data_IF_748206229664
#
_entry.id   IF_748206229664
#
_cell.length_a   1.000
_cell.length_b   1.000
_cell.length_c   1.000
_cell.angle_alpha   90.00
_cell.angle_beta   90.00
_cell.angle_gamma   90.00
#
_symmetry.space_group_name_H-M   'P 1'
#
loop_
_entity.id
_entity.type
_entity.pdbx_description
1 polymer ?
#
# COMPACT_ATOMS: atom_id res chain seq x y z
N UNK A 1 -33.45 -36.11 58.29
CA UNK A 1 -34.07 -34.82 58.89
C UNK A 1 -34.15 -34.24 58.04
N UNK A 2 -35.20 -33.03 58.39
CA UNK A 2 -36.61 -32.97 57.68
C UNK A 2 -37.10 -31.92 56.87
N UNK A 3 -38.40 -31.96 56.07
CA UNK A 3 -39.46 -32.20 56.65
C UNK A 3 -40.62 -32.15 55.44
N UNK A 4 -41.52 -33.21 55.55
CA UNK A 4 -42.40 -33.19 54.15
C UNK A 4 -44.06 -32.37 54.46
N UNK A 5 -44.28 -31.58 53.20
CA UNK A 5 -45.77 -31.47 53.44
C UNK A 5 -47.02 -31.08 53.59
N UNK A 6 -47.46 -30.26 53.46
CA UNK A 6 -48.96 -29.70 53.40
C UNK A 6 -49.95 -30.64 53.83
N UNK A 7 -51.18 -29.50 54.12
CA UNK A 7 -52.38 -29.86 53.61
C UNK A 7 -53.13 -28.40 54.18
N UNK A 8 -53.69 -27.84 53.36
CA UNK A 8 -55.40 -26.95 53.58
C UNK A 8 -56.53 -27.04 52.25
N UNK A 9 -57.04 -27.66 52.39
CA UNK A 9 -58.00 -27.77 51.05
C UNK A 9 -58.96 -26.44 51.11
N UNK A 10 -59.59 -26.37 49.71
CA UNK A 10 -60.40 -25.63 48.72
C UNK A 10 -61.82 -25.53 50.03
N UNK A 11 -62.88 -25.08 49.58
CA UNK A 11 -63.44 -24.75 47.93
C UNK A 11 -64.51 -23.48 48.30
N UNK A 12 -64.85 -22.81 47.08
CA UNK A 12 -66.44 -22.10 46.74
C UNK A 12 -66.62 -21.07 46.33
N UNK A 13 -67.00 -20.64 45.00
CA UNK A 13 -67.09 -19.58 44.58
C UNK A 13 -68.76 -18.76 44.30
N UNK A 14 -69.55 -18.10 43.55
CA UNK A 14 -69.20 -17.01 42.65
C UNK A 14 -70.16 -16.36 43.12
N UNK A 15 -70.91 -15.12 42.15
CA UNK A 15 -70.74 -14.09 41.45
C UNK A 15 -70.75 -12.62 42.17
N UNK A 16 -70.20 -11.38 41.37
CA UNK A 16 -70.52 -9.83 41.74
C UNK A 16 -69.90 -9.13 40.36
N UNK A 17 -70.35 -9.15 39.54
CA UNK A 17 -69.65 -8.08 38.26
C UNK A 17 -70.14 -6.14 38.48
N UNK A 18 -69.12 -5.96 38.22
CA UNK A 18 -69.27 -4.18 38.17
C UNK A 18 -67.61 -3.60 37.70
N UNK A 19 -67.71 -3.59 36.48
CA UNK A 19 -66.97 -1.83 35.51
C UNK A 19 -65.55 -1.48 36.13
N UNK A 20 -64.86 -2.36 35.31
CA UNK A 20 -63.16 -1.65 34.61
C UNK A 20 -63.58 -1.96 33.45
N UNK A 21 -63.21 -1.20 32.45
CA UNK A 21 -62.58 -0.86 30.97
C UNK A 21 -61.35 -1.13 31.16
N UNK A 22 -60.33 -2.01 30.88
CA UNK A 22 -58.68 -2.21 31.07
C UNK A 22 -58.81 -1.93 29.47
N UNK A 23 -58.55 -0.61 29.29
CA UNK A 23 -57.70 -0.51 27.99
C UNK A 23 -56.38 -1.22 28.32
N UNK A 24 -56.83 -1.47 26.63
CA UNK A 24 -55.43 -2.51 26.10
C UNK A 24 -54.08 -1.49 26.47
N UNK A 25 -52.98 -2.71 26.95
CA UNK A 25 -51.45 -1.86 27.27
C UNK A 25 -50.71 -2.65 25.77
N UNK A 26 -51.19 -3.55 25.33
CA UNK A 26 -50.63 -3.91 24.06
C UNK A 26 -50.63 -3.35 22.61
N UNK A 27 -51.61 -2.44 22.55
CA UNK A 27 -51.99 -1.79 21.19
C UNK A 27 -51.25 -0.53 21.55
N UNK A 28 -50.47 0.09 22.37
CA UNK A 28 -49.34 1.22 22.46
C UNK A 28 -48.68 0.68 21.97
N UNK A 29 -47.70 -1.03 22.60
CA UNK A 29 -46.34 -1.46 22.04
C UNK A 29 -46.03 -1.28 20.97
N UNK A 30 -47.24 -1.98 20.49
CA UNK A 30 -47.00 -2.34 19.51
C UNK A 30 -47.14 -1.09 18.14
N UNK A 31 -47.62 -0.28 18.24
CA UNK A 31 -47.41 1.48 17.97
C UNK A 31 -46.14 2.06 17.92
N UNK A 32 -45.48 1.62 18.62
CA UNK A 32 -43.73 1.85 18.66
C UNK A 32 -43.28 1.25 18.39
N UNK A 33 -43.23 -0.23 18.14
CA UNK A 33 -42.64 -0.64 17.95
C UNK A 33 -42.73 -0.68 16.28
N UNK A 34 -43.30 -0.54 15.76
CA UNK A 34 -43.87 -0.06 14.16
C UNK A 34 -42.74 1.26 13.96
N UNK A 35 -43.47 2.13 14.45
CA UNK A 35 -43.02 3.25 13.97
C UNK A 35 -40.87 3.44 14.59
N UNK A 36 -40.33 2.82 15.14
CA UNK A 36 -38.92 2.26 15.54
C UNK A 36 -38.56 1.61 14.09
N UNK A 37 -39.54 0.36 13.55
CA UNK A 37 -38.61 -0.31 12.52
C UNK A 37 -39.05 0.79 11.10
N UNK A 38 -40.08 1.67 11.01
CA UNK A 38 -39.94 2.70 9.84
C UNK A 38 -39.22 3.40 9.88
N UNK A 39 -38.71 4.14 11.49
CA UNK A 39 -37.51 5.06 11.26
C UNK A 39 -36.32 4.39 10.40
N UNK A 40 -36.17 3.45 11.14
CA UNK A 40 -35.05 2.39 10.69
C UNK A 40 -34.93 2.38 9.36
N UNK A 41 -36.03 2.27 8.63
CA UNK A 41 -36.39 1.53 7.55
C UNK A 41 -35.99 3.09 6.23
N UNK A 42 -35.99 4.20 7.02
CA UNK A 42 -36.03 5.18 6.17
C UNK A 42 -34.35 5.48 6.38
N UNK A 43 -33.85 5.55 7.48
CA UNK A 43 -32.58 6.12 7.98
C UNK A 43 -31.60 4.50 7.09
N UNK A 44 -31.77 3.28 6.69
CA UNK A 44 -30.86 2.77 5.92
C UNK A 44 -31.43 3.05 4.48
N UNK A 45 -32.60 3.50 3.90
CA UNK A 45 -32.86 3.68 2.74
C UNK A 45 -31.76 5.29 2.18
N UNK A 46 -31.96 6.26 3.20
CA UNK A 46 -31.38 7.44 2.89
C UNK A 46 -29.58 6.53 2.78
N UNK A 47 -28.82 6.38 3.92
CA UNK A 47 -27.68 5.65 3.89
C UNK A 47 -27.59 4.94 2.42
N UNK A 48 -28.06 4.23 1.82
CA UNK A 48 -28.33 3.38 0.82
C UNK A 48 -28.26 4.56 -0.50
N UNK A 49 -29.08 5.11 -0.08
CA UNK A 49 -29.07 6.93 -1.31
C UNK A 49 -27.62 7.52 -1.26
N UNK A 50 -27.43 7.55 -0.08
CA UNK A 50 -25.71 8.54 -0.09
C UNK A 50 -24.58 7.37 -0.72
N UNK A 51 -24.91 6.32 -0.09
CA UNK A 51 -23.76 5.51 -0.95
C UNK A 51 -24.14 4.99 -2.75
N UNK A 52 -25.16 5.20 -3.05
CA UNK A 52 -25.17 5.15 -4.53
C UNK A 52 -24.52 6.56 -5.37
N UNK A 53 -25.09 8.04 -5.01
CA UNK A 53 -24.42 9.09 -5.13
C UNK A 53 -22.88 8.84 -5.24
N UNK A 54 -22.00 8.54 -4.39
CA UNK A 54 -20.74 8.52 -4.19
C UNK A 54 -20.23 7.49 -5.09
N UNK A 55 -20.73 5.93 -5.21
CA UNK A 55 -20.22 5.29 -6.74
C UNK A 55 -21.00 5.68 -8.10
N UNK A 56 -22.12 6.60 -7.97
CA UNK A 56 -22.06 7.02 -9.47
C UNK A 56 -20.77 8.19 -9.68
N UNK A 57 -20.98 8.91 -8.36
CA UNK A 57 -19.51 10.41 -8.93
C UNK A 57 -18.55 9.34 -9.10
N UNK A 58 -17.76 8.69 -8.34
CA UNK A 58 -16.52 7.38 -8.49
C UNK A 58 -16.78 7.03 -9.94
N UNK A 59 -17.85 6.28 -10.21
CA UNK A 59 -17.85 5.60 -11.88
C UNK A 59 -17.46 6.63 -12.83
N UNK A 60 -18.30 7.84 -12.83
CA UNK A 60 -18.35 9.17 -13.53
C UNK A 60 -16.52 9.51 -13.57
N UNK A 61 -16.12 9.63 -12.01
CA UNK A 61 -14.32 9.99 -12.40
C UNK A 61 -13.64 8.91 -12.89
N UNK A 62 -13.65 7.25 -13.05
CA UNK A 62 -13.06 6.39 -13.28
C UNK A 62 -13.37 6.44 -14.72
N UNK A 63 -14.74 6.44 -15.69
CA UNK A 63 -14.85 7.23 -16.65
C UNK A 63 -14.16 8.17 -17.38
N UNK A 64 -14.00 9.33 -16.83
CA UNK A 64 -12.91 10.51 -17.17
C UNK A 64 -12.03 9.72 -17.41
N UNK A 65 -11.33 9.00 -16.54
CA UNK A 65 -9.70 9.17 -16.06
C UNK A 65 -9.74 7.91 -17.35
N UNK A 66 -10.48 6.79 -17.47
CA UNK A 66 -10.10 6.13 -18.23
C UNK A 66 -10.56 6.79 -20.05
N UNK A 67 -10.94 7.74 -19.77
CA UNK A 67 -11.31 8.68 -21.28
C UNK A 67 -9.93 9.02 -21.30
N UNK A 68 -9.46 10.09 -20.36
CA UNK A 68 -8.69 10.60 -20.31
C UNK A 68 -6.95 10.02 -20.91
N UNK A 69 -7.03 8.56 -20.10
CA UNK A 69 -5.82 7.53 -20.44
C UNK A 69 -6.17 6.59 -21.23
N UNK A 70 -6.89 6.46 -22.15
CA UNK A 70 -7.31 5.79 -23.53
C UNK A 70 -6.16 4.42 -23.65
N UNK A 71 -6.34 3.18 -24.41
CA UNK A 71 -5.57 2.26 -24.03
C UNK A 71 -4.44 2.84 -24.90
N UNK A 72 -3.49 1.97 -24.55
CA UNK A 72 -1.70 1.79 -25.40
C UNK A 72 -2.26 0.92 -25.85
N UNK A 73 -2.80 0.23 -27.31
CA UNK A 73 -2.66 -0.57 -27.76
C UNK A 73 -1.22 -0.80 -28.81
N UNK A 74 -0.89 -1.94 -28.90
CA UNK A 74 0.62 -2.30 -29.59
C UNK A 74 0.26 -1.68 -31.03
N UNK A 75 1.19 -1.29 -31.93
CA UNK A 75 1.49 -1.47 -33.10
C UNK A 75 3.07 -1.01 -33.40
N UNK A 76 3.93 -1.89 -33.17
CA UNK A 76 4.40 -2.22 -34.31
C UNK A 76 5.11 -1.57 -35.46
N UNK A 77 6.52 -1.50 -35.44
CA UNK A 77 7.26 -0.69 -36.49
C UNK A 77 7.69 0.68 -36.03
N UNK A 78 8.99 0.62 -36.26
CA UNK A 78 10.08 1.50 -36.85
C UNK A 78 11.35 1.15 -36.18
N UNK A 79 11.89 0.80 -37.29
CA UNK A 79 13.57 0.26 -37.20
C UNK A 79 14.55 1.64 -36.78
N UNK A 80 15.49 1.36 -35.54
CA UNK A 80 16.73 2.59 -34.89
C UNK A 80 17.65 2.47 -36.37
N UNK A 81 17.56 4.19 -36.30
CA UNK A 81 18.44 4.48 -37.69
C UNK A 81 19.90 5.16 -36.56
N UNK A 82 20.96 4.46 -37.24
CA UNK A 82 22.23 4.55 -36.85
C UNK A 82 22.37 6.16 -36.62
N UNK A 83 23.40 6.73 -35.91
CA UNK A 83 24.20 7.52 -35.72
C UNK A 83 24.86 7.63 -37.20
N UNK A 84 24.97 9.17 -37.48
CA UNK A 84 25.43 10.12 -38.85
C UNK A 84 26.94 10.25 -38.56
N UNK A 85 27.94 8.76 -38.71
CA UNK A 85 28.93 9.54 -39.05
C UNK A 85 29.49 10.82 -39.58
N UNK A 86 30.83 11.51 -39.15
CA UNK A 86 31.18 13.12 -39.66
C UNK A 86 32.10 12.96 -40.75
N UNK A 87 31.39 13.66 -41.74
CA UNK A 87 32.78 13.61 -42.69
C UNK A 87 32.85 15.18 -43.25
N UNK A 88 33.91 15.36 -43.51
CA UNK A 88 34.15 17.34 -43.46
C UNK A 88 34.42 17.59 -45.18
N UNK A 89 33.45 17.92 -45.80
CA UNK A 89 33.76 18.90 -47.03
C UNK A 89 33.13 19.99 -47.67
N UNK A 90 33.53 21.03 -47.79
CA UNK A 90 32.89 22.31 -47.72
C UNK A 90 32.88 22.44 -49.43
N UNK A 91 32.56 23.35 -50.36
CA UNK A 91 31.95 24.79 -49.64
C UNK A 91 30.97 25.17 -51.01
N UNK A 92 29.32 25.96 -50.68
CA UNK A 92 29.47 27.55 -51.00
C UNK A 92 27.82 27.51 -50.60
N UNK A 93 27.60 29.15 -50.07
CA UNK A 93 26.66 30.17 -50.73
C UNK A 93 24.91 29.83 -50.84
N UNK A 94 24.88 30.37 -49.02
CA UNK A 94 24.14 31.66 -49.24
C UNK A 94 23.65 32.19 -47.52
N UNK A 95 24.78 33.49 -47.39
CA UNK A 95 24.37 34.86 -47.18
C UNK A 95 22.93 34.94 -47.01
N UNK A 96 21.97 34.82 -46.03
CA UNK A 96 20.91 35.80 -45.60
C UNK A 96 20.35 35.23 -44.83
N UNK A 97 19.92 34.90 -43.52
CA UNK A 97 19.04 34.79 -42.53
C UNK A 97 19.22 34.77 -41.19
N UNK A 98 20.99 35.27 -40.73
CA UNK A 98 21.22 35.49 -39.75
C UNK A 98 20.59 36.42 -38.43
N UNK A 99 19.91 37.16 -38.74
CA UNK A 99 19.80 38.72 -38.24
C UNK A 99 18.59 38.22 -37.10
N UNK A 100 17.84 37.67 -38.10
CA UNK A 100 15.93 37.81 -37.20
C UNK A 100 15.74 36.70 -35.82
N UNK A 101 17.34 35.58 -35.96
CA UNK A 101 16.65 34.27 -35.06
C UNK A 101 17.45 34.20 -33.70
N UNK A 102 17.90 35.15 -33.57
CA UNK A 102 18.73 36.27 -32.48
C UNK A 102 18.49 36.51 -31.49
N UNK A 103 17.01 36.54 -31.21
CA UNK A 103 16.14 37.09 -30.30
C UNK A 103 15.26 36.35 -29.28
N UNK A 104 14.70 35.23 -29.27
CA UNK A 104 14.00 34.51 -28.61
C UNK A 104 14.25 32.82 -28.18
N UNK A 105 15.33 32.68 -27.65
CA UNK A 105 16.12 31.76 -27.70
C UNK A 105 16.65 31.26 -26.22
N UNK A 106 16.10 32.87 -24.83
CA UNK A 106 16.39 32.05 -23.72
C UNK A 106 15.07 31.27 -23.78
N UNK A 107 15.61 29.91 -24.27
CA UNK A 107 15.25 28.56 -23.21
C UNK A 107 15.63 28.48 -22.06
N UNK A 108 14.71 29.38 -21.00
CA UNK A 108 14.72 29.00 -19.63
C UNK A 108 14.88 27.64 -19.44
N UNK A 109 16.19 26.59 -19.33
CA UNK A 109 16.58 25.52 -19.07
C UNK A 109 15.63 25.30 -17.65
N UNK A 110 14.45 24.89 -17.93
CA UNK A 110 13.82 23.80 -16.88
C UNK A 110 14.84 22.94 -16.46
N UNK A 111 15.48 23.31 -15.19
CA UNK A 111 16.14 22.81 -14.62
C UNK A 111 15.10 21.51 -14.18
N UNK A 112 15.14 20.34 -15.15
CA UNK A 112 14.44 19.23 -14.20
C UNK A 112 14.73 18.79 -13.14
N UNK A 113 14.14 18.64 -12.17
CA UNK A 113 14.49 18.91 -10.82
C UNK A 113 14.59 17.06 -10.86
N UNK A 114 15.67 17.11 -10.51
CA UNK A 114 16.12 15.23 -10.20
C UNK A 114 15.69 14.73 -9.09
N UNK A 115 15.28 13.66 -9.41
CA UNK A 115 14.82 13.05 -8.46
C UNK A 115 16.11 12.46 -7.45
N UNK A 116 15.90 12.86 -5.78
CA UNK A 116 16.57 12.17 -5.39
C UNK A 116 16.52 10.27 -5.38
N UNK A 117 17.62 9.81 -5.28
CA UNK A 117 17.61 8.11 -5.55
C UNK A 117 18.60 7.27 -4.87
N UNK A 118 18.11 6.05 -3.91
CA UNK A 118 19.08 5.50 -3.55
C UNK A 118 19.02 4.23 -4.21
N UNK A 119 19.59 2.98 -4.71
CA UNK A 119 19.39 1.89 -5.06
C UNK A 119 20.90 1.17 -3.82
N UNK A 120 19.89 0.10 -3.48
CA UNK A 120 20.53 -0.79 -2.52
C UNK A 120 20.38 -2.17 -2.67
N UNK A 121 21.74 -3.06 -2.73
CA UNK A 121 22.24 -4.47 -2.77
C UNK A 121 22.90 -5.35 -1.43
N UNK A 122 22.44 -6.39 -1.52
CA UNK A 122 23.08 -6.80 -0.02
C UNK A 122 24.27 -7.12 -0.28
N UNK A 123 24.55 -7.06 0.89
CA UNK A 123 26.46 -7.25 1.47
C UNK A 123 26.26 -8.64 2.00
N UNK A 124 25.43 -8.51 2.91
CA UNK A 124 25.42 -9.87 4.14
C UNK A 124 23.93 -10.16 4.48
N UNK A 125 23.58 -11.25 5.24
CA UNK A 125 22.56 -11.53 5.87
C UNK A 125 23.01 -12.29 7.28
N UNK A 126 22.56 -11.50 8.39
CA UNK A 126 23.00 -12.09 9.70
C UNK A 126 21.08 -12.24 10.17
N UNK A 127 21.52 -13.68 11.39
CA UNK A 127 19.84 -13.52 12.19
C UNK A 127 20.61 -13.84 13.58
N UNK A 128 19.97 -13.21 14.42
CA UNK A 128 20.69 -13.73 15.84
C UNK A 128 20.10 -14.67 16.67
N UNK A 129 20.62 -15.84 17.29
CA UNK A 129 20.08 -17.12 17.81
C UNK A 129 18.89 -17.19 18.32
N UNK A 130 18.91 -16.19 19.24
CA UNK A 130 17.79 -15.70 20.14
C UNK A 130 16.70 -14.90 19.18
N UNK A 131 16.50 -14.81 17.87
CA UNK A 131 15.62 -13.97 17.56
C UNK A 131 15.30 -14.29 16.06
N UNK A 132 14.00 -14.92 16.10
CA UNK A 132 13.20 -15.22 15.18
C UNK A 132 13.23 -14.31 13.61
N UNK A 133 14.39 -13.88 13.42
CA UNK A 133 14.62 -12.40 11.97
C UNK A 133 15.84 -12.65 11.93
N UNK A 134 15.69 -12.36 10.40
CA UNK A 134 16.75 -12.90 9.32
C UNK A 134 17.18 -11.13 8.97
N UNK A 135 17.91 -10.00 9.07
CA UNK A 135 18.21 -8.72 8.52
C UNK A 135 19.32 -8.67 7.76
N UNK A 136 19.42 -8.04 6.58
CA UNK A 136 20.07 -7.55 5.34
C UNK A 136 21.00 -6.60 5.29
N UNK A 137 22.72 -6.57 5.25
CA UNK A 137 23.41 -5.37 5.07
C UNK A 137 23.43 -5.02 4.36
N UNK A 138 23.16 -4.02 3.74
CA UNK A 138 23.03 -2.84 2.44
C UNK A 138 23.94 -2.21 1.84
N UNK A 139 24.36 -1.67 0.81
CA UNK A 139 25.25 -1.20 0.33
C UNK A 139 24.29 -0.36 -0.99
N UNK A 140 25.08 0.90 -1.24
CA UNK A 140 24.65 1.58 -2.21
C UNK A 140 25.00 0.89 -3.29
N UNK A 141 24.65 0.72 -4.49
CA UNK A 141 24.50 0.74 -6.03
C UNK A 141 24.70 1.35 -6.38
N UNK A 142 23.42 2.38 -6.65
CA UNK A 142 23.27 3.63 -7.05
C UNK A 142 23.11 4.72 -6.21
N UNK A 143 23.49 5.84 -6.04
CA UNK A 143 22.86 6.78 -5.57
C UNK A 143 23.19 8.39 -6.22
N UNK A 144 22.10 9.16 -5.86
CA UNK A 144 22.15 10.48 -6.74
C UNK A 144 20.92 11.15 -5.54
N UNK A 145 21.69 12.23 -5.06
CA UNK A 145 21.28 13.51 -3.82
C UNK A 145 21.16 12.92 -2.37
N UNK A 146 21.30 13.85 -1.62
CA UNK A 146 22.13 13.72 -0.30
C UNK A 146 20.53 13.14 0.56
N UNK A 147 19.44 13.03 0.26
CA UNK A 147 18.29 13.39 1.12
C UNK A 147 18.03 11.59 1.97
N UNK A 148 18.76 10.81 1.31
CA UNK A 148 19.30 9.09 1.65
C UNK A 148 20.66 8.89 2.46
N UNK A 149 20.35 8.54 3.09
CA UNK A 149 22.03 7.53 3.41
C UNK A 149 21.63 5.90 4.06
N UNK A 150 23.04 5.47 3.47
CA UNK A 150 21.89 3.78 4.05
C UNK A 150 23.13 3.38 5.44
N UNK A 151 22.59 3.18 6.32
CA UNK A 151 23.47 2.80 7.86
C UNK A 151 23.23 0.86 7.79
N UNK A 152 24.30 -0.06 7.12
CA UNK A 152 24.69 -0.74 7.72
C UNK A 152 22.86 -2.01 7.28
N UNK A 153 21.71 -2.15 8.76
CA UNK A 153 20.86 -2.72 8.23
C UNK A 153 19.66 -1.99 7.85
N UNK A 154 20.09 -0.63 7.44
CA UNK A 154 19.08 0.22 7.05
C UNK A 154 19.32 1.19 6.51
N UNK A 155 18.51 2.20 6.37
CA UNK A 155 18.47 4.01 5.55
C UNK A 155 17.52 4.82 6.20
N UNK A 156 18.52 5.75 6.80
CA UNK A 156 17.97 7.08 7.42
C UNK A 156 18.20 7.94 6.11
N UNK A 157 16.75 8.26 6.94
CA UNK A 157 15.95 9.63 6.04
C UNK A 157 16.36 10.85 6.45
N UNK A 158 17.31 11.29 5.89
CA UNK A 158 17.75 13.11 5.76
C UNK A 158 16.60 14.13 5.10
N UNK A 159 16.31 14.02 4.28
CA UNK A 159 15.20 14.76 4.02
C UNK A 159 13.75 14.46 3.88
N UNK A 160 12.84 15.18 4.52
CA UNK A 160 11.71 14.50 4.75
C UNK A 160 11.35 15.27 3.35
N UNK A 161 9.80 14.08 2.68
CA UNK A 161 9.13 14.17 1.61
C UNK A 161 8.12 13.33 1.13
N UNK A 162 7.71 12.86 0.15
CA UNK A 162 7.35 11.84 -0.41
C UNK A 162 8.06 11.32 -1.22
N UNK A 163 7.79 9.37 -0.65
CA UNK A 163 9.10 8.58 -1.40
C UNK A 163 8.59 7.24 -2.15
N UNK A 164 8.48 6.84 -3.39
CA UNK A 164 8.62 5.35 -3.38
C UNK A 164 9.51 4.34 -3.03
N UNK A 165 9.19 3.82 -2.58
CA UNK A 165 9.61 2.29 -1.75
C UNK A 165 9.42 1.18 -2.66
N UNK A 166 10.98 0.72 -2.86
CA UNK A 166 10.68 -0.85 -3.63
C UNK A 166 11.50 -1.99 -2.95
N UNK A 167 11.09 -3.03 -2.87
CA UNK A 167 11.96 -4.25 -2.13
C UNK A 167 11.80 -5.30 -2.95
N UNK A 168 12.81 -6.19 -2.90
CA UNK A 168 12.88 -7.41 -3.48
C UNK A 168 13.43 -8.06 -2.45
N UNK A 169 13.22 -9.32 -2.65
CA UNK A 169 14.19 -10.57 -1.89
C UNK A 169 14.33 -12.06 -2.77
N UNK A 170 15.17 -12.78 -3.26
CA UNK A 170 14.84 -13.88 -3.66
C UNK A 170 15.58 -15.18 -2.69
N UNK A 171 14.08 -15.66 -2.10
CA UNK A 171 14.38 -16.37 -1.16
C UNK A 171 14.55 -18.00 -1.81
N UNK A 172 15.19 -18.96 -1.19
CA UNK A 172 16.07 -20.51 -1.61
C UNK A 172 16.02 -21.03 -0.08
N UNK A 173 14.40 -21.42 -0.19
CA UNK A 173 14.62 -21.41 1.20
C UNK A 173 12.80 -22.56 1.65
N UNK A 174 12.88 -23.57 1.89
CA UNK A 174 11.35 -24.67 2.27
C UNK A 174 10.65 -24.33 3.33
N UNK A 175 10.93 -23.26 3.74
CA UNK A 175 9.81 -23.18 4.94
C UNK A 175 8.65 -22.60 4.41
N UNK A 176 7.19 -23.08 4.55
CA UNK A 176 6.35 -22.91 4.25
C UNK A 176 5.22 -21.37 3.48
N UNK A 177 5.65 -20.81 3.90
CA UNK A 177 5.77 -19.12 3.44
C UNK A 177 7.07 -18.46 3.94
N UNK A 178 7.78 -17.85 3.25
CA UNK A 178 8.69 -16.43 3.08
C UNK A 178 8.13 -15.22 2.42
N UNK A 179 8.91 -14.37 2.96
CA UNK A 179 8.75 -12.67 3.05
C UNK A 179 9.32 -12.01 3.61
N UNK A 180 9.01 -10.40 3.38
CA UNK A 180 9.54 -9.54 4.02
C UNK A 180 8.76 -8.19 4.33
N UNK A 181 9.20 -7.69 5.44
CA UNK A 181 8.27 -6.55 6.08
C UNK A 181 9.55 -5.72 6.28
N UNK A 182 8.79 -4.27 5.23
CA UNK A 182 9.69 -3.14 4.99
C UNK A 182 8.64 -2.22 6.57
N UNK A 183 9.60 -1.75 7.06
CA UNK A 183 9.03 -1.13 8.43
C UNK A 183 9.80 0.71 8.59
N UNK A 184 8.77 1.70 8.79
CA UNK A 184 9.77 2.91 9.53
C UNK A 184 9.86 2.60 11.17
N UNK A 185 10.97 3.38 11.64
CA UNK A 185 10.83 3.51 12.57
C UNK A 185 11.25 5.34 13.57
N UNK A 186 10.41 6.02 13.79
CA UNK A 186 10.84 7.27 13.88
C UNK A 186 9.71 7.59 14.79
N UNK A 187 9.98 9.03 15.65
CA UNK A 187 9.06 9.43 16.84
C UNK A 187 9.02 8.70 17.77
N UNK A 188 9.42 7.55 17.91
CA UNK A 188 9.12 6.66 18.91
C UNK A 188 8.35 5.43 18.66
N UNK A 189 7.92 5.48 17.65
CA UNK A 189 7.28 4.05 16.68
C UNK A 189 7.56 4.06 15.90
N UNK A 190 7.53 2.17 15.82
CA UNK A 190 7.79 1.45 14.43
C UNK A 190 6.41 1.45 14.13
N UNK A 191 6.45 0.98 12.62
CA UNK A 191 4.81 1.25 11.11
C UNK A 191 5.53 0.05 10.06
N UNK A 192 5.13 -0.35 10.25
CA UNK A 192 5.03 -1.45 8.63
C UNK A 192 4.49 -0.83 7.80
N UNK A 193 5.24 -0.61 6.97
CA UNK A 193 4.92 -0.06 5.40
C UNK A 193 3.99 -0.65 4.13
N UNK A 194 4.61 -1.64 4.34
CA UNK A 194 4.37 -2.96 3.23
C UNK A 194 4.87 -4.17 3.94
N UNK A 195 4.15 -5.37 3.39
CA UNK A 195 4.68 -6.36 3.56
C UNK A 195 4.65 -7.09 1.99
N UNK A 196 5.95 -8.38 2.11
CA UNK A 196 5.59 -9.54 0.42
C UNK A 196 5.50 -10.65 1.34
N UNK A 197 4.57 -11.93 0.86
CA UNK A 197 4.66 -12.86 0.91
C UNK A 197 4.37 -13.91 -0.16
N UNK A 198 5.21 -15.03 0.17
CA UNK A 198 5.15 -16.46 -0.56
C UNK A 198 4.97 -17.27 -0.04
N UNK A 199 4.17 -18.37 -0.64
CA UNK A 199 4.23 -19.36 -0.32
C UNK A 199 5.92 -20.28 -0.74
N UNK A 200 6.45 -21.15 -0.44
CA UNK A 200 7.32 -21.58 -0.98
C UNK A 200 6.80 -23.41 -1.12
N UNK A 201 7.35 -23.94 -2.84
CA UNK A 201 7.58 -25.33 -2.48
C UNK A 201 8.51 -26.20 -1.37
N UNK A 202 7.68 -27.38 -0.89
CA UNK A 202 8.60 -28.28 0.08
C UNK A 202 9.95 -29.00 -0.29
N UNK A 203 9.90 -28.85 -1.73
CA UNK A 203 11.61 -29.48 -2.09
C UNK A 203 12.45 -28.84 -2.53
N UNK A 204 13.38 -28.74 -1.86
CA UNK A 204 14.72 -27.99 -1.89
C UNK A 204 15.12 -27.48 -3.35
N UNK A 205 15.48 -28.51 -4.21
CA UNK A 205 15.82 -27.90 -5.45
C UNK A 205 14.82 -26.93 -6.35
N UNK A 206 13.72 -27.15 -6.09
CA UNK A 206 12.43 -26.10 -6.20
C UNK A 206 12.34 -25.02 -5.71
N UNK A 207 12.93 -25.12 -4.54
CA UNK A 207 12.10 -24.20 -3.75
C UNK A 207 12.97 -22.51 -3.65
N UNK A 208 12.71 -22.19 -4.92
CA UNK A 208 13.02 -20.51 -5.18
C UNK A 208 11.71 -19.75 -5.74
N UNK A 209 11.69 -18.29 -5.08
CA UNK A 209 10.88 -17.58 -5.42
C UNK A 209 11.43 -15.78 -5.14
N UNK A 210 11.21 -15.07 -5.56
CA UNK A 210 11.45 -13.90 -5.29
C UNK A 210 10.03 -12.64 -4.91
N UNK A 211 10.33 -12.51 -4.03
CA UNK A 211 8.72 -11.79 -3.33
C UNK A 211 9.29 -10.26 -3.43
N UNK A 212 8.64 -9.16 -4.49
CA UNK A 212 8.81 -8.08 -4.76
C UNK A 212 7.31 -7.42 -4.20
N UNK A 213 8.01 -5.91 -3.65
CA UNK A 213 6.89 -5.07 -3.09
C UNK A 213 7.00 -3.94 -3.36
N UNK A 214 6.17 -2.85 -3.06
CA UNK A 214 6.80 -1.71 -3.04
C UNK A 214 5.08 -0.51 -3.06
N UNK A 215 5.92 0.66 -2.17
CA UNK A 215 4.54 1.89 -2.05
C UNK A 215 5.05 3.18 -2.15
N UNK A 216 3.89 4.24 -1.72
CA UNK A 216 4.42 5.48 -1.87
C UNK A 216 4.11 5.98 -0.57
N UNK A 217 4.98 6.20 0.35
CA UNK A 217 4.91 6.73 1.48
C UNK A 217 5.61 8.07 1.72
N UNK A 218 4.94 8.82 2.86
CA UNK A 218 5.72 10.22 3.70
C UNK A 218 6.33 9.96 4.54
N UNK A 219 7.97 10.25 4.25
CA UNK A 219 8.85 10.40 5.30
C UNK A 219 8.97 11.11 5.84
N UNK A 220 9.85 11.06 7.68
CA UNK A 220 10.38 11.91 8.06
C UNK A 220 11.84 12.04 8.06
N UNK A 221 12.25 13.38 8.28
CA UNK A 221 13.75 13.71 8.60
C UNK A 221 14.10 12.80 9.97
N UNK A 222 14.72 11.81 10.20
CA UNK A 222 15.46 11.03 11.16
C UNK A 222 14.94 9.72 11.14
N UNK A 223 13.59 9.46 10.16
CA UNK A 223 13.11 7.82 10.31
C UNK A 223 14.31 7.06 9.88
N UNK A 224 14.58 5.72 10.38
CA UNK A 224 15.09 5.17 10.03
C UNK A 224 14.23 3.45 9.62
N UNK A 225 14.55 3.53 8.44
CA UNK A 225 14.08 2.37 7.54
C UNK A 225 14.68 1.43 7.30
N UNK A 226 13.81 0.10 7.89
CA UNK A 226 14.64 -1.91 7.61
C UNK A 226 13.65 -2.52 7.24
N UNK A 227 14.60 -3.50 6.60
CA UNK A 227 13.96 -4.63 5.64
C UNK A 227 14.01 -6.02 6.80
N UNK A 228 12.65 -6.30 7.41
CA UNK A 228 12.91 -7.72 7.91
C UNK A 228 12.61 -8.62 7.53
N UNK A 229 13.25 -9.96 7.41
CA UNK A 229 12.45 -11.42 7.40
C UNK A 229 12.56 -12.25 8.23
N UNK A 230 11.11 -12.25 8.52
CA UNK A 230 10.23 -12.81 9.81
C UNK A 230 10.51 -14.17 9.95
N UNK A 231 12.13 -14.96 10.23
CA UNK A 231 12.27 -16.09 10.13
C UNK A 231 13.76 -16.33 10.41
N UNK A 232 14.20 -16.67 11.43
CA UNK A 232 15.36 -17.52 11.78
C UNK A 232 16.27 -17.73 10.77
N UNK A 233 17.48 -17.52 10.56
CA UNK A 233 18.37 -17.93 9.96
C UNK A 233 17.85 -18.21 7.97
N UNK A 234 17.48 -17.41 7.60
CA UNK A 234 16.55 -17.36 6.22
C UNK A 234 17.85 -17.78 5.30
N UNK A 235 17.45 -18.35 4.17
CA UNK A 235 17.99 -18.93 3.13
C UNK A 235 17.80 -17.57 1.88
N UNK A 236 18.38 -16.99 1.77
CA UNK A 236 18.25 -15.65 0.35
C UNK A 236 19.30 -16.00 -0.23
N UNK A 237 19.02 -15.51 -1.69
CA UNK A 237 20.33 -15.08 -2.11
C UNK A 237 20.64 -13.49 -2.42
N UNK A 238 22.02 -13.44 -2.16
CA UNK A 238 22.76 -12.25 -2.20
C UNK A 238 22.89 -11.32 -2.90
N UNK A 239 22.29 -12.21 -4.59
CA UNK A 239 22.94 -11.35 -6.10
C UNK A 239 21.97 -9.96 -6.01
N UNK A 240 22.66 -9.23 -6.87
CA UNK A 240 22.56 -7.72 -6.78
C UNK A 240 21.24 -7.70 -7.27
N UNK A 241 20.71 -8.28 -8.29
CA UNK A 241 19.31 -8.91 -9.08
C UNK A 241 18.50 -9.42 -8.40
N UNK A 242 18.71 -10.22 -7.57
CA UNK A 242 17.94 -11.05 -6.98
C UNK A 242 16.92 -10.60 -5.73
N UNK A 243 18.10 -10.03 -4.80
CA UNK A 243 17.57 -9.28 -3.63
C UNK A 243 18.40 -7.78 -3.94
N UNK A 244 17.48 -6.36 -3.66
CA UNK A 244 17.35 -5.18 -3.57
C UNK A 244 16.49 -4.37 -3.17
N UNK A 245 16.60 -2.97 -2.30
CA UNK A 245 15.97 -2.07 -2.03
C UNK A 245 16.16 -0.83 -2.26
N UNK A 246 15.03 -0.24 -2.86
CA UNK A 246 15.70 1.50 -3.31
C UNK A 246 13.99 2.47 -3.15
N UNK A 247 14.31 3.54 -3.26
CA UNK A 247 13.78 4.63 -3.25
C UNK A 247 14.04 5.85 -4.04
N UNK A 248 12.79 6.36 -4.52
CA UNK A 248 13.04 7.32 -4.99
C UNK A 248 12.18 8.65 -4.17
N UNK A 249 12.58 9.93 -4.30
CA UNK A 249 12.23 11.03 -3.75
C UNK A 249 11.41 11.60 -4.99
N UNK A 250 10.10 11.63 -4.54
CA UNK A 250 9.13 12.88 -5.93
C UNK A 250 8.70 13.74 -5.66
#
# INVERSE_FOLDING_TARGET
>A
MPASSLFSLAPKGPPGNMGVPVREPALSVALWLSWGAALGAVACAMALLTQQTELQSLRREVSRLQRTGGPSQKAEGYPWQSLPEQSSDAPEAWENGERSRKRRAVLTQKQKKQHSVLHLVPINATSKDDSDVTEVMWQPALRRGRGLQAQGYGVRIRDAGVYLLYSQVLFQDVTFTMGQVVSREGQGKQETLFRCIRSMPSHPDRAYNSCYSAGVFHLHQGDILSVIIPRARAKLNLSPHGTFLGFVKL
#
